data_IF_779514974052
#
_entry.id   IF_779514974052
#
_cell.length_a   1.000
_cell.length_b   1.000
_cell.length_c   1.000
_cell.angle_alpha   90.00
_cell.angle_beta   90.00
_cell.angle_gamma   90.00
#
_symmetry.space_group_name_H-M   'P 1'
#
loop_
_entity.id
_entity.type
_entity.pdbx_description
1 polymer ?
#
# COMPACT_ATOMS: atom_id res chain seq x y z
N UNK A 1 0.22 -9.42 12.30
CA UNK A 1 0.70 -8.45 11.65
C UNK A 1 0.69 -8.78 10.10
N UNK A 2 0.27 -7.45 9.60
CA UNK A 2 -0.02 -7.90 7.95
C UNK A 2 0.90 -8.33 7.18
N UNK A 3 0.83 -9.21 6.16
CA UNK A 3 2.34 -9.55 5.57
C UNK A 3 2.64 -9.05 4.73
N UNK A 4 1.97 -7.82 4.21
CA UNK A 4 2.46 -7.00 3.35
C UNK A 4 3.62 -5.45 4.63
N UNK A 5 3.32 -5.56 5.74
CA UNK A 5 3.46 -3.99 6.10
C UNK A 5 5.22 -4.28 6.37
N UNK A 6 5.89 -5.16 6.65
CA UNK A 6 6.84 -5.13 6.63
C UNK A 6 8.08 -4.53 4.87
N UNK A 7 7.35 -5.25 3.56
CA UNK A 7 7.85 -4.92 2.47
C UNK A 7 7.25 -3.22 2.09
N UNK A 8 6.31 -3.27 2.69
CA UNK A 8 5.72 -1.42 2.31
C UNK A 8 6.93 -0.75 3.37
N UNK A 9 7.13 -0.68 4.24
CA UNK A 9 7.66 -0.20 5.61
C UNK A 9 9.15 -0.04 4.47
N UNK A 10 9.95 -1.08 4.11
CA UNK A 10 11.05 -1.14 3.66
C UNK A 10 11.09 -0.39 2.28
N UNK A 11 10.12 -0.10 1.86
CA UNK A 11 9.56 0.48 0.21
C UNK A 11 9.64 1.95 0.75
N UNK A 12 9.22 3.12 1.82
CA UNK A 12 9.02 3.50 2.57
C UNK A 12 10.71 4.29 3.01
N UNK A 13 11.39 3.91 3.69
CA UNK A 13 12.55 3.82 4.01
C UNK A 13 13.95 3.68 2.73
N UNK A 14 13.66 2.71 1.81
CA UNK A 14 14.42 3.02 0.51
C UNK A 14 13.92 3.91 -0.35
N UNK A 15 12.91 4.35 -0.79
CA UNK A 15 12.13 4.70 -2.08
C UNK A 15 11.77 6.90 -1.44
N UNK A 16 11.81 7.14 0.04
CA UNK A 16 11.46 7.92 0.42
C UNK A 16 12.61 8.62 1.68
N UNK A 17 13.12 8.22 1.89
CA UNK A 17 13.98 8.30 2.48
C UNK A 17 13.57 8.33 4.79
N UNK A 18 12.33 7.86 4.83
CA UNK A 18 11.83 7.93 5.86
C UNK A 18 12.12 6.44 6.88
N UNK A 19 13.33 7.05 7.59
CA UNK A 19 13.39 6.00 9.01
C UNK A 19 12.59 5.15 8.85
N UNK A 20 12.69 3.99 8.89
CA UNK A 20 11.89 2.83 9.35
C UNK A 20 11.37 2.60 11.03
N UNK A 21 12.78 2.84 11.88
CA UNK A 21 12.20 3.29 12.95
C UNK A 21 11.13 4.04 13.60
N UNK A 22 10.85 4.93 12.82
CA UNK A 22 9.95 6.30 12.89
C UNK A 22 8.77 5.86 12.46
N UNK A 23 8.39 4.70 11.61
CA UNK A 23 7.14 4.10 11.01
C UNK A 23 6.48 3.18 12.10
N UNK A 24 5.29 4.37 12.26
CA UNK A 24 4.02 3.50 13.36
C UNK A 24 3.10 3.09 12.71
N UNK A 25 2.44 1.99 12.97
CA UNK A 25 1.57 1.98 12.23
C UNK A 25 0.33 2.77 12.41
N UNK A 26 0.30 3.50 13.61
CA UNK A 26 -0.79 4.74 14.06
C UNK A 26 -0.39 5.91 13.23
N UNK A 27 1.06 6.36 12.62
CA UNK A 27 1.33 7.50 12.31
C UNK A 27 0.87 7.64 10.87
N UNK A 28 -0.20 8.96 10.62
CA UNK A 28 -0.50 9.21 9.29
C UNK A 28 0.80 9.05 8.69
N UNK A 29 -0.12 9.18 7.14
CA UNK A 29 1.63 9.55 5.64
C UNK A 29 1.67 11.01 5.86
N UNK A 30 0.97 11.79 6.27
CA UNK A 30 1.56 12.96 6.31
C UNK A 30 2.24 13.12 7.71
N UNK A 31 1.81 12.77 8.86
CA UNK A 31 3.12 12.46 10.25
C UNK A 31 4.40 12.12 9.49
N UNK A 32 4.28 11.55 8.55
CA UNK A 32 5.94 10.54 8.37
C UNK A 32 6.58 11.43 7.23
N UNK A 33 5.82 12.34 7.01
CA UNK A 33 6.49 13.46 5.74
C UNK A 33 6.06 13.29 4.56
N UNK A 34 5.10 12.37 4.02
CA UNK A 34 4.65 12.50 3.11
C UNK A 34 3.83 13.82 2.47
N UNK A 35 3.75 13.64 1.49
CA UNK A 35 3.54 15.00 0.37
C UNK A 35 2.23 14.25 -0.89
N UNK A 36 1.40 14.83 -1.55
CA UNK A 36 0.64 14.17 -2.15
C UNK A 36 1.40 13.67 -3.55
N UNK A 37 2.53 14.44 -3.87
CA UNK A 37 3.11 13.63 -4.69
C UNK A 37 3.89 12.58 -4.69
N UNK A 38 4.62 12.58 -3.35
CA UNK A 38 5.29 11.55 -2.85
C UNK A 38 4.10 9.77 -2.58
N UNK A 39 3.13 10.34 -2.45
CA UNK A 39 1.85 9.36 -2.16
C UNK A 39 1.57 8.65 -3.56
N UNK A 40 1.53 9.59 -4.69
CA UNK A 40 1.49 8.91 -5.83
C UNK A 40 2.68 8.14 -6.50
N UNK A 41 3.98 8.65 -5.85
CA UNK A 41 5.62 8.19 -6.30
C UNK A 41 5.31 6.33 -5.49
N UNK A 42 4.72 6.19 -3.97
CA UNK A 42 4.43 5.49 -3.51
C UNK A 42 3.74 4.60 -4.21
N UNK A 43 2.42 4.67 -4.43
CA UNK A 43 1.15 3.50 -5.29
C UNK A 43 2.45 3.00 -6.63
N UNK A 44 2.89 3.99 -7.93
CA UNK A 44 3.93 3.71 -8.67
C UNK A 44 4.82 2.72 -7.81
N UNK A 45 5.72 3.13 -6.99
CA UNK A 45 6.70 2.22 -6.33
C UNK A 45 6.26 0.62 -6.17
N UNK A 46 5.22 0.51 -5.09
CA UNK A 46 4.09 -0.42 -4.92
C UNK A 46 4.04 -1.31 -5.98
N UNK A 47 3.39 -0.65 -7.18
CA UNK A 47 3.08 -1.38 -8.07
C UNK A 47 4.43 -2.03 -8.85
N UNK A 48 5.16 -1.02 -9.13
CA UNK A 48 6.41 -1.34 -10.56
C UNK A 48 7.35 -2.27 -9.68
N UNK A 49 7.79 -2.07 -7.92
CA UNK A 49 8.86 -2.99 -7.38
C UNK A 49 8.33 -4.18 -6.68
N UNK A 50 7.38 -4.08 -5.65
CA UNK A 50 6.11 -4.85 -5.47
C UNK A 50 5.49 -6.03 -6.46
N UNK A 51 4.70 -5.13 -7.39
CA UNK A 51 3.94 -5.71 -8.23
C UNK A 51 2.57 -5.73 -7.82
N UNK A 52 2.49 -4.70 -6.22
CA UNK A 52 1.07 -4.56 -5.54
C UNK A 52 0.31 -4.21 -6.72
N UNK A 53 -1.28 -4.77 -6.36
CA UNK A 53 -2.24 -4.04 -7.20
C UNK A 53 -2.65 -3.04 -5.70
N UNK A 54 -2.59 -1.32 -6.33
CA UNK A 54 -3.13 -0.36 -5.44
C UNK A 54 -4.20 -0.60 -5.87
N UNK A 55 -5.43 -0.22 -4.58
CA UNK A 55 -6.94 0.10 -4.40
C UNK A 55 -7.13 1.73 -5.08
N UNK A 56 -7.48 1.83 -6.29
CA UNK A 56 -8.14 2.64 -7.19
C UNK A 56 -9.74 2.87 -6.66
N UNK A 57 -9.61 3.52 -5.66
CA UNK A 57 -11.51 4.17 -5.62
C UNK A 57 -11.11 5.28 -4.35
N UNK A 58 -12.08 5.42 -4.09
CA UNK A 58 -12.63 7.11 -3.34
C UNK A 58 -11.65 6.56 -2.15
N UNK A 59 -10.53 7.00 -2.23
CA UNK A 59 -9.52 7.82 -1.16
C UNK A 59 -9.61 6.48 0.21
N UNK A 60 -8.50 5.51 -0.18
CA UNK A 60 -8.23 4.36 0.77
C UNK A 60 -6.47 4.59 0.90
N UNK A 61 -6.00 5.47 0.12
CA UNK A 61 -4.76 5.79 0.39
C UNK A 61 -4.64 7.61 0.39
N UNK A 62 -4.43 8.03 1.90
CA UNK A 62 -4.72 9.54 1.78
C UNK A 62 -3.68 10.04 2.62
N UNK A 63 -3.70 10.94 2.48
CA UNK A 63 -2.60 11.33 3.56
C UNK A 63 -2.93 11.62 5.24
N UNK A 64 -4.05 11.65 5.12
CA UNK A 64 -4.76 11.62 6.62
C UNK A 64 -4.90 9.93 6.91
N UNK A 65 -4.49 9.21 5.86
CA UNK A 65 -4.70 7.45 6.28
C UNK A 65 -3.36 7.38 7.21
N UNK A 66 -3.51 6.11 8.51
CA UNK A 66 -2.34 5.42 9.16
C UNK A 66 -1.56 4.92 8.40
N UNK A 67 -0.45 3.92 8.63
CA UNK A 67 0.27 3.14 7.63
C UNK A 67 -0.31 1.82 7.80
N UNK A 68 -0.77 1.27 8.96
CA UNK A 68 -1.52 0.35 9.27
C UNK A 68 -3.12 0.23 8.29
N UNK A 69 -3.39 1.56 7.88
CA UNK A 69 -4.78 1.63 7.10
C UNK A 69 -4.07 1.17 5.81
N UNK A 70 -3.27 2.19 5.60
CA UNK A 70 -2.68 1.92 4.15
C UNK A 70 -2.35 0.42 3.99
N UNK A 71 -1.25 -0.19 4.67
CA UNK A 71 -1.18 -1.34 4.10
C UNK A 71 -2.77 -2.49 4.00
N UNK A 72 -2.99 -2.51 5.10
CA UNK A 72 -4.64 -3.26 5.18
C UNK A 72 -5.87 -3.15 4.24
N UNK A 73 -5.38 -1.79 3.41
CA UNK A 73 -5.66 -1.14 2.38
C UNK A 73 -5.71 -2.14 0.70
N UNK A 74 -3.73 -2.18 0.53
CA UNK A 74 -3.71 -2.78 -0.52
C UNK A 74 -3.40 -4.64 0.19
N UNK A 75 -3.78 -5.04 1.09
CA UNK A 75 -4.24 -6.43 0.96
C UNK A 75 -5.58 -6.73 0.86
N UNK A 76 -6.41 -5.78 1.39
CA UNK A 76 -7.62 -6.10 0.32
C UNK A 76 -8.09 -5.89 -0.56
N UNK A 77 -7.18 -5.45 -1.10
CA UNK A 77 -6.73 -4.93 -3.15
C UNK A 77 -6.33 -5.93 -3.33
N UNK A 78 -5.35 -6.71 -2.74
CA UNK A 78 -4.86 -8.04 -3.32
C UNK A 78 -6.35 -9.36 -3.20
N UNK A 79 -6.53 -9.38 -1.93
CA UNK A 79 -7.63 -10.47 -2.27
C UNK A 79 -8.96 -10.34 -3.14
N UNK A 80 -9.00 -8.83 -2.96
CA UNK A 80 -10.32 -8.45 -4.31
C UNK A 80 -10.08 -8.95 -5.18
N UNK A 81 -8.42 -8.69 -6.31
CA UNK A 81 -8.33 -9.44 -6.76
C UNK A 81 -8.46 -11.11 -7.06
N UNK A 82 -8.22 -12.20 -5.90
CA UNK A 82 -8.22 -13.12 -6.50
C UNK A 82 -9.35 -13.98 -6.57
N UNK A 83 -10.21 -13.63 -5.49
CA UNK A 83 -11.58 -13.71 -5.50
C UNK A 83 -12.56 -13.95 -6.96
N UNK A 84 -11.96 -12.90 -8.07
CA UNK A 84 -12.13 -12.50 -9.60
C UNK A 84 -11.96 -13.54 -10.23
N UNK A 85 -10.29 -13.79 -10.01
CA UNK A 85 -9.61 -14.93 -10.84
C UNK A 85 -9.86 -16.28 -10.33
N UNK A 86 -10.81 -16.45 -9.25
CA UNK A 86 -11.00 -17.83 -9.03
C UNK A 86 -12.70 -18.41 -9.54
N UNK A 87 -13.05 -17.47 -10.58
CA UNK A 87 -14.57 -17.50 -11.31
C UNK A 87 -14.47 -18.04 -12.12
N UNK A 88 -13.53 -17.59 -13.02
CA UNK A 88 -13.59 -18.01 -14.26
C UNK A 88 -12.76 -18.98 -14.75
N UNK A 89 -13.69 -20.50 -14.52
CA UNK A 89 -13.53 -21.69 -15.06
C UNK A 89 -13.78 -21.91 -16.67
N UNK A 90 -13.23 -22.57 -17.80
CA UNK A 90 -13.55 -22.77 -18.87
C UNK A 90 -14.96 -23.07 -19.48
N UNK A 91 -15.90 -22.28 -19.90
CA UNK A 91 -16.43 -22.72 -20.85
C UNK A 91 -16.42 -23.36 -21.95
N UNK A 92 -16.14 -24.81 -22.04
CA UNK A 92 -16.29 -25.90 -23.29
C UNK A 92 -17.18 -25.43 -24.23
#
# INVERSE_FOLDING_TARGET
MTSLYEPIRSCLGRYFDIPVETIRPESTMEDLGMDSLALVELMCVLKDDLGLRIPSGDDPLSLRTTFAEAVAAVEAAQRASESVAGSAGPAA
#
